data_IF_938999328618
#
_entry.id   IF_938999328618
#
_cell.length_a   1.000
_cell.length_b   1.000
_cell.length_c   1.000
_cell.angle_alpha   90.00
_cell.angle_beta   90.00
_cell.angle_gamma   90.00
#
_symmetry.space_group_name_H-M   'P 1'
#
loop_
_entity.id
_entity.type
_entity.pdbx_description
1 polymer ?
#
# COMPACT_ATOMS: atom_id res chain seq x y z
N UNK A 1 -23.35 54.36 -11.58
CA UNK A 1 -22.50 54.81 -10.58
C UNK A 1 -22.20 54.11 -9.44
N UNK A 2 -22.64 53.31 -8.55
CA UNK A 2 -22.03 51.66 -9.16
C UNK A 2 -22.25 50.67 -7.86
N UNK A 3 -23.09 49.27 -8.62
CA UNK A 3 -23.56 48.58 -7.91
C UNK A 3 -22.57 47.64 -7.67
N UNK A 4 -22.96 47.34 -5.88
CA UNK A 4 -21.83 46.69 -5.26
C UNK A 4 -22.83 44.76 -4.96
N UNK A 5 -22.26 43.96 -5.43
CA UNK A 5 -22.97 42.96 -5.92
C UNK A 5 -22.52 41.88 -4.17
N UNK A 6 -23.77 40.78 -4.36
CA UNK A 6 -23.04 39.73 -3.63
C UNK A 6 -22.33 38.87 -4.09
N UNK A 7 -21.56 38.40 -2.54
CA UNK A 7 -21.73 37.01 -2.91
C UNK A 7 -20.71 36.67 -1.66
N UNK A 8 -21.28 35.32 -1.06
CA UNK A 8 -20.79 34.53 0.45
C UNK A 8 -21.02 33.29 -0.46
N UNK A 9 -20.03 32.35 -0.72
CA UNK A 9 -19.80 31.21 -0.98
C UNK A 9 -19.56 30.23 0.47
N UNK A 10 -20.81 29.76 0.41
CA UNK A 10 -20.64 27.80 1.18
C UNK A 10 -19.56 26.93 0.87
N UNK A 11 -19.32 26.24 1.73
CA UNK A 11 -18.81 25.00 1.62
C UNK A 11 -18.46 24.36 3.01
N UNK A 12 -19.83 23.36 3.29
CA UNK A 12 -19.71 22.77 4.29
C UNK A 12 -19.93 21.25 3.73
N UNK A 13 -18.46 20.56 4.14
CA UNK A 13 -18.35 19.07 3.91
C UNK A 13 -18.25 18.26 5.51
N UNK A 14 -18.81 17.78 5.82
CA UNK A 14 -19.46 16.70 6.64
C UNK A 14 -18.69 15.40 5.74
N UNK A 15 -17.80 14.61 6.07
CA UNK A 15 -18.01 13.39 5.51
C UNK A 15 -17.42 12.19 6.95
N UNK A 16 -18.22 12.34 8.00
CA UNK A 16 -18.13 10.64 8.92
C UNK A 16 -18.24 9.59 8.09
N UNK A 17 -16.85 8.91 8.01
CA UNK A 17 -16.76 7.27 7.98
C UNK A 17 -15.86 6.82 8.69
N UNK A 18 -16.85 6.25 9.69
CA UNK A 18 -16.60 5.36 10.60
C UNK A 18 -16.82 3.90 9.49
N UNK A 19 -15.20 3.35 9.75
CA UNK A 19 -15.09 2.11 9.63
C UNK A 19 -14.11 1.25 10.98
N UNK A 20 -15.13 0.61 12.27
CA UNK A 20 -14.17 0.40 12.81
C UNK A 20 -14.47 -1.64 12.66
N UNK A 21 -12.93 -2.23 12.32
CA UNK A 21 -12.70 -3.62 12.72
C UNK A 21 -12.30 -3.62 13.94
N UNK A 22 -13.24 -4.44 14.90
CA UNK A 22 -12.63 -5.03 16.08
C UNK A 22 -11.06 -5.68 15.89
N UNK A 23 -9.71 -5.40 16.40
CA UNK A 23 -9.00 -6.26 16.58
C UNK A 23 -8.73 -6.47 17.89
N UNK A 24 -8.86 -7.74 17.67
CA UNK A 24 -8.93 -8.92 18.72
C UNK A 24 -7.02 -9.29 19.14
N UNK A 25 -6.58 -8.44 20.08
CA UNK A 25 -5.78 -8.99 20.81
C UNK A 25 -5.80 -9.90 22.17
N UNK A 26 -5.18 -11.00 21.38
CA UNK A 26 -5.46 -12.41 22.46
C UNK A 26 -4.59 -12.21 23.48
N UNK A 27 -4.83 -12.68 24.69
CA UNK A 27 -3.86 -12.74 25.79
C UNK A 27 -3.30 -14.01 26.08
N UNK A 28 -1.81 -14.09 26.89
CA UNK A 28 -1.39 -15.55 26.49
C UNK A 28 -2.01 -16.67 27.14
N UNK A 29 -1.66 -18.04 26.96
CA UNK A 29 -2.23 -19.11 27.13
C UNK A 29 -2.15 -19.13 28.76
N UNK A 30 -3.65 -20.19 29.19
CA UNK A 30 -3.58 -20.91 30.17
C UNK A 30 -3.68 -22.21 29.92
N UNK A 31 -2.45 -22.93 30.32
CA UNK A 31 -1.90 -24.10 30.37
C UNK A 31 -3.16 -25.26 31.00
N UNK A 32 -3.32 -26.04 29.86
CA UNK A 32 -3.90 -27.25 30.82
C UNK A 32 -5.10 -27.10 30.43
N UNK A 33 -6.40 -28.14 29.22
CA UNK A 33 -7.07 -28.97 29.74
C UNK A 33 -6.93 -30.00 28.39
N UNK A 34 -6.94 -31.10 28.67
CA UNK A 34 -7.27 -32.14 27.57
C UNK A 34 -9.03 -32.66 27.11
N UNK A 35 -8.74 -32.86 26.16
CA UNK A 35 -10.26 -32.77 25.10
C UNK A 35 -10.09 -33.43 24.08
N UNK A 36 -10.23 -35.00 23.85
CA UNK A 36 -10.16 -35.78 22.57
C UNK A 36 -10.92 -35.51 21.54
N UNK A 37 -10.45 -35.31 20.56
CA UNK A 37 -10.75 -35.19 19.36
C UNK A 37 -11.27 -36.56 18.67
N UNK A 38 -12.71 -36.68 18.04
CA UNK A 38 -12.33 -38.15 17.20
C UNK A 38 -12.40 -37.79 15.75
N UNK A 39 -11.58 -39.04 15.14
CA UNK A 39 -11.44 -38.66 13.99
C UNK A 39 -12.08 -38.04 12.59
N UNK A 40 -11.33 -37.31 11.54
CA UNK A 40 -11.98 -36.48 10.52
C UNK A 40 -12.70 -37.26 9.27
N UNK A 41 -13.46 -37.74 8.79
CA UNK A 41 -14.46 -38.54 8.13
C UNK A 41 -14.12 -37.95 6.33
N UNK A 42 -13.43 -39.12 5.80
CA UNK A 42 -12.98 -38.84 4.10
C UNK A 42 -13.88 -38.17 3.58
N UNK A 43 -13.31 -37.29 2.14
CA UNK A 43 -14.49 -36.87 1.27
C UNK A 43 -14.74 -38.29 0.17
N UNK A 44 -16.08 -37.96 -0.23
CA UNK A 44 -16.35 -39.05 -1.45
C UNK A 44 -15.57 -38.51 -3.16
N UNK A 45 -15.15 -39.64 -3.91
CA UNK A 45 -14.59 -39.06 -5.01
C UNK A 45 -15.66 -38.84 -6.47
N UNK A 46 -14.86 -37.46 -7.56
CA UNK A 46 -15.52 -36.98 -7.98
C UNK A 46 -15.80 -38.08 -9.44
N UNK A 47 -17.55 -37.96 -9.89
CA UNK A 47 -18.11 -38.51 -11.09
C UNK A 47 -17.56 -37.51 -12.24
N UNK A 48 -16.52 -38.41 -13.61
CA UNK A 48 -16.70 -38.12 -14.56
C UNK A 48 -17.89 -38.62 -15.79
N UNK A 49 -18.24 -37.22 -16.29
CA UNK A 49 -19.11 -38.04 -17.31
C UNK A 49 -18.29 -38.54 -18.69
N UNK A 50 -18.48 -39.59 -19.00
CA UNK A 50 -18.21 -40.43 -20.24
C UNK A 50 -19.12 -39.69 -21.33
N UNK A 51 -18.34 -39.30 -22.49
CA UNK A 51 -18.73 -38.98 -24.17
C UNK A 51 -17.71 -39.63 -24.76
N UNK A 52 -18.82 -40.58 -25.73
CA UNK A 52 -17.54 -41.47 -26.42
C UNK A 52 -18.19 -40.52 -28.16
N UNK A 53 -16.73 -40.45 -29.14
CA UNK A 53 -17.27 -40.06 -30.37
C UNK A 53 -17.26 -41.05 -31.39
N UNK A 54 -18.81 -40.70 -32.35
CA UNK A 54 -19.39 -41.22 -33.21
C UNK A 54 -18.95 -40.93 -34.73
N UNK A 55 -18.08 -41.96 -35.38
CA UNK A 55 -17.72 -41.99 -36.64
C UNK A 55 -18.71 -41.99 -37.58
N UNK A 56 -18.82 -41.27 -38.84
CA UNK A 56 -19.48 -41.93 -40.06
C UNK A 56 -18.82 -41.37 -41.49
N UNK A 57 -18.64 -41.82 -42.38
CA UNK A 57 -18.12 -41.33 -42.78
C UNK A 57 -18.82 -41.23 -44.61
N UNK A 58 -18.27 -40.98 -45.17
CA UNK A 58 -18.58 -40.45 -47.44
C UNK A 58 -18.00 -39.71 -47.60
N UNK A 59 -17.03 -39.65 -48.56
CA UNK A 59 -16.62 -39.67 -49.86
C UNK A 59 -17.48 -38.91 -50.89
N UNK A 60 -17.63 -38.24 -51.91
CA UNK A 60 -16.07 -38.07 -52.65
C UNK A 60 -16.54 -37.35 -53.96
N UNK A 61 -15.42 -36.61 -54.55
CA UNK A 61 -15.27 -35.96 -55.84
C UNK A 61 -15.38 -34.26 -56.37
N UNK A 62 -14.39 -33.87 -56.78
CA UNK A 62 -14.34 -33.38 -58.02
C UNK A 62 -15.02 -31.87 -58.43
N UNK A 63 -13.89 -31.35 -58.66
CA UNK A 63 -13.40 -30.05 -59.57
C UNK A 63 -14.81 -28.67 -60.02
N UNK A 64 -13.44 -27.52 -60.43
CA UNK A 64 -13.74 -26.54 -61.47
C UNK A 64 -14.74 -25.12 -60.66
N UNK A 65 -14.27 -23.88 -60.82
CA UNK A 65 -14.14 -22.67 -61.62
C UNK A 65 -14.35 -21.16 -60.45
N UNK A 66 -13.40 -20.27 -61.00
CA UNK A 66 -13.41 -19.22 -60.63
C UNK A 66 -14.34 -18.56 -60.31
N UNK A 67 -14.47 -17.20 -59.27
CA UNK A 67 -15.06 -15.94 -59.42
C UNK A 67 -14.91 -15.00 -58.83
N UNK A 68 -14.80 -14.16 -58.79
CA UNK A 68 -14.21 -13.26 -57.71
C UNK A 68 -15.33 -12.37 -56.66
N UNK A 69 -14.69 -11.86 -55.47
CA UNK A 69 -15.49 -10.89 -55.51
C UNK A 69 -16.62 -10.62 -54.14
N UNK A 70 -16.95 -9.93 -53.29
CA UNK A 70 -16.08 -9.16 -52.15
C UNK A 70 -16.21 -9.24 -50.97
N UNK A 71 -15.18 -9.28 -50.39
CA UNK A 71 -15.17 -9.07 -48.75
C UNK A 71 -16.26 -7.84 -48.16
N UNK A 72 -17.22 -8.06 -47.33
CA UNK A 72 -17.95 -7.34 -46.44
C UNK A 72 -16.46 -6.19 -45.67
N UNK A 73 -16.74 -4.94 -46.44
CA UNK A 73 -15.97 -4.04 -45.27
C UNK A 73 -16.44 -3.65 -44.00
N UNK A 74 -15.74 -4.41 -43.06
CA UNK A 74 -15.51 -4.26 -41.26
C UNK A 74 -15.38 -2.95 -41.33
N UNK A 75 -16.30 -2.15 -40.94
CA UNK A 75 -16.18 -0.12 -41.23
C UNK A 75 -15.03 -0.35 -39.33
N UNK A 76 -14.10 0.04 -40.03
CA UNK A 76 -12.94 0.31 -38.95
C UNK A 76 -13.74 1.39 -37.64
N UNK A 77 -13.58 0.83 -36.83
CA UNK A 77 -14.31 1.70 -35.84
C UNK A 77 -13.43 2.98 -35.40
N UNK A 78 -13.32 4.10 -35.84
CA UNK A 78 -13.40 5.33 -36.02
C UNK A 78 -12.49 5.19 -34.69
N UNK A 79 -11.21 5.37 -34.59
CA UNK A 79 -10.76 5.21 -33.18
C UNK A 79 -10.55 6.58 -32.59
N UNK A 80 -10.67 7.01 -31.31
CA UNK A 80 -10.82 8.27 -30.99
C UNK A 80 -9.72 9.13 -31.08
N UNK A 81 -9.60 10.32 -31.34
CA UNK A 81 -8.79 11.21 -31.57
C UNK A 81 -7.47 11.22 -30.93
N UNK A 82 -6.59 11.32 -31.77
CA UNK A 82 -4.95 11.71 -30.88
C UNK A 82 -4.78 12.67 -30.48
N UNK A 83 -3.85 13.04 -29.32
CA UNK A 83 -3.41 13.86 -28.91
C UNK A 83 -4.50 14.80 -27.92
N UNK A 84 -3.92 14.20 -26.87
CA UNK A 84 -3.83 15.01 -25.56
C UNK A 84 -2.37 14.89 -25.46
N UNK A 85 -1.63 15.45 -25.50
CA UNK A 85 -0.33 15.55 -25.39
C UNK A 85 -0.04 15.18 -23.53
N UNK A 86 0.73 14.79 -23.27
CA UNK A 86 0.85 14.95 -21.59
C UNK A 86 1.29 16.24 -20.94
N UNK A 87 -0.10 16.37 -20.30
CA UNK A 87 -0.25 17.96 -19.55
C UNK A 87 1.41 18.03 -19.36
N UNK A 88 1.83 19.14 -19.32
CA UNK A 88 3.02 19.43 -18.83
C UNK A 88 2.95 18.75 -17.40
N UNK A 89 4.10 17.75 -16.61
CA UNK A 89 3.79 17.57 -15.69
C UNK A 89 3.85 18.21 -14.45
N UNK A 90 2.79 18.56 -13.96
CA UNK A 90 3.09 19.38 -12.21
C UNK A 90 4.65 19.54 -12.08
N UNK A 91 5.70 19.98 -11.63
CA UNK A 91 6.61 20.03 -11.25
C UNK A 91 7.33 19.08 -10.19
N UNK A 92 8.52 18.12 -10.20
CA UNK A 92 8.86 17.80 -9.37
C UNK A 92 8.94 18.04 -8.04
N UNK A 93 9.37 19.09 -8.22
CA UNK A 93 9.80 20.21 -6.96
C UNK A 93 8.47 20.51 -6.10
N UNK A 94 8.35 20.16 -4.64
CA UNK A 94 7.09 20.35 -4.11
C UNK A 94 7.78 21.18 -2.59
N UNK A 95 7.37 21.97 -1.65
CA UNK A 95 7.18 22.30 -0.38
C UNK A 95 8.17 20.99 0.31
N UNK A 96 9.12 21.33 0.94
CA UNK A 96 9.65 19.99 1.98
C UNK A 96 8.75 19.90 3.43
N UNK A 97 7.95 19.14 3.09
CA UNK A 97 6.97 18.80 4.30
C UNK A 97 7.40 18.64 5.97
N UNK A 98 8.87 17.94 5.82
CA UNK A 98 9.75 18.14 6.97
C UNK A 98 11.28 18.25 6.65
N UNK A 99 11.98 18.48 7.83
CA UNK A 99 13.42 18.55 7.95
C UNK A 99 14.27 17.71 7.05
N UNK A 100 13.73 16.38 7.02
CA UNK A 100 14.12 14.83 6.86
C UNK A 100 13.98 14.48 5.60
N UNK A 101 12.59 15.46 5.13
CA UNK A 101 12.25 14.70 3.28
C UNK A 101 12.99 16.08 2.42
N UNK A 102 12.88 15.46 1.40
CA UNK A 102 13.50 16.30 0.19
C UNK A 102 12.37 17.23 -0.11
N UNK A 103 13.13 18.46 -0.96
CA UNK A 103 11.91 18.74 -2.36
C UNK A 103 11.64 17.65 -3.15
N UNK A 104 11.32 16.38 -3.33
CA UNK A 104 11.21 15.07 -4.18
C UNK A 104 9.85 15.05 -3.53
N UNK A 105 8.57 14.76 -4.07
CA UNK A 105 7.64 14.00 -3.14
C UNK A 105 7.69 11.97 -2.67
N UNK A 106 7.60 12.16 -1.53
CA UNK A 106 7.98 10.78 -1.12
C UNK A 106 9.09 10.39 -0.70
N UNK A 107 10.05 11.06 -0.92
CA UNK A 107 11.44 11.00 -1.28
C UNK A 107 12.06 11.37 0.09
N UNK A 108 13.10 10.46 1.12
CA UNK A 108 13.54 11.71 2.07
C UNK A 108 15.12 11.59 2.21
N UNK A 109 15.82 12.34 2.46
CA UNK A 109 17.17 12.06 2.98
C UNK A 109 17.87 10.90 3.14
N UNK A 110 19.30 10.45 2.53
CA UNK A 110 19.64 9.48 3.16
C UNK A 110 20.16 9.37 4.87
N UNK A 111 20.29 8.24 5.43
CA UNK A 111 21.08 8.24 6.79
C UNK A 111 22.12 8.96 7.22
N UNK A 112 23.24 8.96 6.25
CA UNK A 112 24.50 10.12 6.56
C UNK A 112 23.89 10.95 6.48
N UNK A 113 22.99 11.60 5.25
CA UNK A 113 22.70 13.08 5.21
C UNK A 113 21.56 13.64 6.80
N UNK A 114 21.27 12.61 6.90
CA UNK A 114 20.28 13.01 8.28
C UNK A 114 21.30 13.29 9.62
N UNK A 115 22.38 12.58 10.00
CA UNK A 115 23.33 11.93 10.70
C UNK A 115 24.25 13.29 11.13
N UNK A 116 24.73 13.19 9.79
CA UNK A 116 25.87 14.47 9.48
C UNK A 116 25.13 16.30 9.69
N UNK A 117 23.62 16.47 9.72
CA UNK A 117 23.00 17.56 9.74
C UNK A 117 22.13 17.72 11.49
N UNK A 118 22.56 16.64 12.23
CA UNK A 118 22.20 16.64 13.80
C UNK A 118 20.91 16.14 13.29
N UNK A 119 20.16 15.63 12.42
CA UNK A 119 19.19 15.14 12.44
C UNK A 119 19.07 13.39 13.00
N UNK A 120 19.26 13.53 13.97
CA UNK A 120 19.26 11.76 15.05
C UNK A 120 18.19 11.13 15.67
N UNK A 121 16.96 12.17 15.27
CA UNK A 121 15.57 11.89 16.28
C UNK A 121 14.44 12.32 14.76
N UNK A 122 13.91 11.52 15.12
CA UNK A 122 12.23 11.71 14.19
C UNK A 122 11.17 11.86 14.95
N UNK A 123 10.31 12.93 14.94
CA UNK A 123 9.21 13.59 15.28
C UNK A 123 8.00 12.81 14.61
N UNK A 124 6.99 12.77 15.43
CA UNK A 124 5.50 13.11 14.26
C UNK A 124 4.40 12.67 15.30
N UNK A 125 3.15 13.18 14.97
CA UNK A 125 2.04 13.62 15.50
C UNK A 125 1.13 12.21 15.63
N UNK A 126 1.02 11.92 17.04
CA UNK A 126 0.14 10.70 16.91
C UNK A 126 -1.68 11.06 17.90
N UNK A 127 -2.09 10.04 17.78
CA UNK A 127 -3.41 10.42 19.06
C UNK A 127 -3.90 8.94 19.28
N UNK A 128 -4.02 8.94 20.55
CA UNK A 128 -4.41 8.36 21.25
C UNK A 128 -5.78 7.94 20.97
N UNK A 129 -6.64 6.25 20.83
CA UNK A 129 -8.03 5.73 19.96
C UNK A 129 -8.75 5.80 21.43
N UNK A 130 -8.12 5.85 22.31
CA UNK A 130 -8.87 5.59 23.95
C UNK A 130 -8.97 6.77 24.56
N UNK A 131 -8.12 8.27 24.59
CA UNK A 131 -8.28 9.29 25.31
C UNK A 131 -8.69 10.09 24.63
N UNK A 132 -8.37 9.80 23.33
CA UNK A 132 -8.78 11.19 22.14
C UNK A 132 -7.03 12.03 21.97
N UNK A 133 -6.45 11.96 23.45
CA UNK A 133 -5.14 13.04 23.67
C UNK A 133 -4.05 13.02 22.31
N UNK A 134 -3.81 13.75 21.41
CA UNK A 134 -3.24 14.58 20.53
C UNK A 134 -1.96 14.53 21.12
N UNK A 135 -0.89 14.46 20.72
CA UNK A 135 0.51 14.38 20.95
C UNK A 135 2.04 14.34 20.13
N UNK A 136 3.02 14.46 20.47
CA UNK A 136 4.29 13.99 19.47
C UNK A 136 4.96 12.72 20.43
N UNK A 137 5.38 12.48 19.49
CA UNK A 137 6.31 11.36 19.78
C UNK A 137 7.52 11.25 18.87
N UNK A 138 8.82 10.60 19.38
CA UNK A 138 9.84 10.51 18.64
C UNK A 138 11.08 9.43 19.04
N UNK A 139 11.55 9.35 17.59
CA UNK A 139 12.32 8.29 17.58
C UNK A 139 13.48 8.17 17.27
N UNK A 140 14.46 7.58 17.77
CA UNK A 140 15.97 7.29 18.17
C UNK A 140 16.07 7.33 15.80
N UNK A 141 16.69 7.53 14.74
CA UNK A 141 16.36 7.45 13.53
C UNK A 141 17.25 6.28 13.23
N UNK A 142 18.75 5.94 13.75
CA UNK A 142 19.76 4.85 13.93
C UNK A 142 18.71 3.10 14.79
N UNK A 143 18.76 3.60 15.79
CA UNK A 143 18.11 2.54 16.54
C UNK A 143 16.81 1.82 16.21
N UNK A 144 16.23 2.46 15.66
CA UNK A 144 14.92 2.34 14.46
C UNK A 144 15.33 1.44 13.35
N UNK A 145 16.01 2.42 12.33
CA UNK A 145 16.30 2.22 11.03
C UNK A 145 17.53 0.84 11.06
N UNK A 146 17.87 0.47 12.23
CA UNK A 146 18.67 -1.13 12.26
C UNK A 146 17.78 -2.03 12.74
N UNK A 147 16.99 -1.59 13.74
CA UNK A 147 15.98 -2.59 13.99
C UNK A 147 15.25 -3.16 12.71
N UNK A 148 14.74 -2.31 11.91
CA UNK A 148 13.79 -2.86 10.90
C UNK A 148 14.87 -3.39 9.53
N UNK A 149 15.85 -2.94 9.65
CA UNK A 149 17.00 -4.07 8.24
C UNK A 149 17.14 -4.81 8.62
N UNK A 150 17.47 -4.84 9.82
CA UNK A 150 17.96 -6.68 10.65
C UNK A 150 16.48 -7.09 10.31
N UNK A 151 15.66 -6.74 10.33
CA UNK A 151 14.34 -7.60 10.53
C UNK A 151 14.15 -8.08 9.12
N UNK A 152 14.17 -7.23 8.28
CA UNK A 152 14.31 -6.94 6.59
C UNK A 152 14.69 -8.27 6.36
N UNK A 153 16.18 -8.20 6.48
CA UNK A 153 17.27 -8.68 5.81
C UNK A 153 17.33 -10.78 6.36
N UNK A 154 16.65 -10.35 7.48
CA UNK A 154 16.35 -11.15 8.06
C UNK A 154 15.03 -12.43 7.10
N UNK A 155 14.01 -11.82 6.82
CA UNK A 155 12.91 -12.07 6.65
C UNK A 155 12.61 -12.15 4.96
N UNK A 156 13.52 -11.32 4.30
CA UNK A 156 13.56 -10.83 3.26
C UNK A 156 12.63 -12.39 2.28
N UNK A 157 13.67 -13.30 1.92
CA UNK A 157 13.34 -14.22 1.30
C UNK A 157 12.05 -15.01 1.42
N UNK A 158 11.44 -15.19 2.82
CA UNK A 158 9.98 -15.63 3.22
C UNK A 158 9.02 -14.61 2.99
N UNK A 159 9.18 -13.44 2.66
CA UNK A 159 8.27 -12.34 2.34
C UNK A 159 7.29 -12.57 1.13
N UNK A 160 8.32 -13.01 -0.15
CA UNK A 160 7.99 -13.60 -1.35
C UNK A 160 7.15 -11.42 -2.10
N UNK A 161 7.60 -10.51 -1.82
CA UNK A 161 6.73 -9.59 -2.01
C UNK A 161 5.77 -8.86 -1.33
N UNK A 162 5.71 -9.71 0.02
CA UNK A 162 4.19 -9.15 0.13
C UNK A 162 4.86 -8.63 1.44
N UNK A 163 3.94 -7.51 2.44
CA UNK A 163 4.31 -7.27 3.66
C UNK A 163 3.99 -8.37 4.69
N UNK A 164 4.78 -8.96 5.68
CA UNK A 164 4.41 -9.50 6.79
C UNK A 164 3.15 -8.94 7.77
N UNK A 165 2.43 -10.07 8.40
CA UNK A 165 1.13 -9.73 8.88
C UNK A 165 1.37 -8.59 9.83
N UNK A 166 2.29 -8.76 10.53
CA UNK A 166 3.18 -8.09 11.92
C UNK A 166 3.26 -6.41 11.20
N UNK A 167 3.72 -5.84 10.00
CA UNK A 167 3.77 -4.51 9.39
C UNK A 167 1.80 -4.38 8.71
N UNK A 168 1.25 -5.00 8.52
CA UNK A 168 -0.01 -5.13 7.85
C UNK A 168 -0.89 -4.64 9.28
N UNK A 169 -0.43 -4.98 10.36
CA UNK A 169 -1.29 -4.80 11.88
C UNK A 169 -0.40 -4.57 12.63
N UNK A 170 0.09 -3.05 12.44
CA UNK A 170 1.14 -2.60 13.41
C UNK A 170 1.12 -2.78 14.65
N UNK A 171 2.31 -3.08 15.70
CA UNK A 171 1.81 -3.08 17.18
C UNK A 171 2.21 -0.72 17.35
N UNK A 172 1.23 -0.96 17.99
CA UNK A 172 0.78 0.53 18.18
C UNK A 172 1.41 0.80 19.54
N UNK A 173 1.89 1.85 19.80
CA UNK A 173 2.37 2.65 20.96
C UNK A 173 1.69 2.41 22.40
N UNK A 174 1.71 2.54 23.53
CA UNK A 174 1.15 2.62 24.62
C UNK A 174 1.00 4.43 24.75
N UNK A 175 -0.06 4.76 25.65
CA UNK A 175 -0.62 6.43 26.12
C UNK A 175 0.30 7.04 26.94
N UNK A 176 0.61 7.53 26.46
CA UNK A 176 1.56 8.23 28.37
C UNK A 176 0.20 9.23 29.21
N UNK A 177 -0.98 9.32 28.51
CA UNK A 177 -1.83 10.01 29.24
C UNK A 177 -2.78 9.37 30.07
N UNK A 178 -2.98 8.39 29.38
CA UNK A 178 -3.89 7.35 30.02
C UNK A 178 -3.60 5.91 30.28
N UNK A 179 -2.37 5.42 30.15
CA UNK A 179 -1.60 4.24 30.24
C UNK A 179 -2.61 2.60 29.41
N UNK A 180 -3.27 2.71 29.15
CA UNK A 180 -3.59 2.30 27.92
C UNK A 180 -2.86 1.69 26.61
N UNK A 181 -2.64 0.66 26.73
CA UNK A 181 -1.82 -0.26 25.74
C UNK A 181 -2.17 -0.25 24.57
N UNK A 182 -1.37 -0.49 23.84
CA UNK A 182 -0.91 -0.77 22.07
C UNK A 182 -2.25 0.57 21.28
N UNK A 183 -2.74 1.58 21.95
CA UNK A 183 -3.83 2.50 21.77
C UNK A 183 -3.66 3.76 20.78
N UNK A 184 -2.26 4.19 20.49
CA UNK A 184 -1.81 4.98 19.96
C UNK A 184 -1.26 5.14 18.85
N UNK A 185 -2.59 6.28 17.51
CA UNK A 185 -2.46 5.64 16.29
C UNK A 185 -1.77 7.07 15.69
N UNK A 186 -0.71 6.87 14.42
CA UNK A 186 -0.06 7.72 14.25
C UNK A 186 -1.54 9.00 13.44
N UNK A 187 -1.21 10.35 13.40
CA UNK A 187 -2.14 11.38 12.62
C UNK A 187 -1.71 11.28 11.21
N UNK A 188 -2.39 10.73 10.24
CA UNK A 188 -1.73 10.33 8.69
C UNK A 188 -2.39 12.07 8.17
N UNK A 189 -1.87 12.67 7.63
CA UNK A 189 -1.98 14.11 7.09
C UNK A 189 -2.29 12.95 5.63
N UNK A 190 -2.84 14.33 4.60
CA UNK A 190 -2.96 14.34 2.82
C UNK A 190 -1.56 13.79 2.38
N UNK A 191 -1.80 12.84 1.42
CA UNK A 191 -1.27 11.97 0.92
C UNK A 191 0.56 12.49 0.61
N UNK A 192 0.18 14.46 0.02
CA UNK A 192 1.53 15.04 0.16
C UNK A 192 2.06 15.45 1.26
N UNK A 193 1.80 15.07 2.22
CA UNK A 193 2.30 15.63 3.47
C UNK A 193 2.73 14.36 4.81
N UNK A 194 2.35 13.05 4.25
CA UNK A 194 2.01 12.56 4.98
C UNK A 194 4.39 11.94 5.49
N UNK A 195 4.30 11.72 6.70
CA UNK A 195 5.54 11.24 7.23
C UNK A 195 6.22 10.15 7.03
N UNK A 196 6.45 9.87 6.00
CA UNK A 196 6.86 8.36 5.41
C UNK A 196 8.11 8.24 6.90
N UNK A 197 9.28 8.73 7.09
CA UNK A 197 10.24 8.77 7.97
C UNK A 197 9.82 8.16 8.72
N UNK A 198 8.80 9.05 9.65
CA UNK A 198 8.26 8.82 11.41
C UNK A 198 7.90 7.21 11.19
N UNK A 199 6.38 7.08 9.89
CA UNK A 199 5.96 6.04 9.70
C UNK A 199 6.80 4.70 10.08
N UNK A 200 7.58 5.10 9.08
CA UNK A 200 8.77 3.63 8.46
C UNK A 200 9.14 3.50 10.25
N UNK A 201 9.72 4.01 10.62
CA UNK A 201 10.58 3.79 11.75
C UNK A 201 9.63 3.27 12.95
N UNK A 202 8.44 3.78 13.20
CA UNK A 202 7.58 3.45 14.12
C UNK A 202 6.51 1.75 13.82
N UNK A 203 7.22 1.60 12.38
CA UNK A 203 6.89 0.15 12.02
C UNK A 203 5.31 0.76 11.55
N UNK A 204 4.96 1.71 11.56
CA UNK A 204 3.64 2.22 11.46
C UNK A 204 2.96 2.26 9.92
N UNK A 205 3.73 2.21 8.89
CA UNK A 205 2.93 2.04 7.55
C UNK A 205 1.69 1.14 7.02
N UNK A 206 1.44 0.46 8.03
CA UNK A 206 0.00 -0.61 7.84
C UNK A 206 -0.97 0.24 7.91
N UNK A 207 -1.06 1.32 9.39
CA UNK A 207 -1.57 2.43 9.09
C UNK A 207 -2.25 2.80 8.41
N UNK A 208 -1.61 3.14 7.16
CA UNK A 208 -1.73 4.38 5.88
C UNK A 208 -2.82 3.36 4.98
N UNK A 209 -3.51 4.17 4.59
CA UNK A 209 -4.77 3.69 3.29
C UNK A 209 -3.95 3.29 1.99
N UNK A 210 -4.04 2.39 1.10
CA UNK A 210 -4.20 1.91 0.09
C UNK A 210 -3.74 3.47 -0.82
N UNK A 211 -4.67 3.99 -0.62
CA UNK A 211 -4.46 5.11 -1.63
C UNK A 211 -3.13 6.50 -1.05
N UNK A 212 -2.61 6.09 0.26
CA UNK A 212 -1.35 6.58 0.58
C UNK A 212 -0.26 5.85 0.11
N UNK A 213 -0.31 4.49 0.33
CA UNK A 213 0.92 3.73 -0.27
C UNK A 213 0.94 3.83 -1.85
N UNK A 214 -0.03 4.03 -2.40
CA UNK A 214 -0.26 3.91 -4.16
C UNK A 214 0.69 5.32 -4.24
N UNK A 215 0.10 6.36 -3.51
CA UNK A 215 0.46 7.93 -3.93
C UNK A 215 2.81 7.81 -3.69
N UNK A 216 3.06 6.90 -2.45
CA UNK A 216 4.12 6.80 -2.21
C UNK A 216 4.85 5.97 -3.70
N UNK A 217 4.33 5.05 -4.04
CA UNK A 217 4.71 4.33 -5.17
C UNK A 217 4.74 4.52 -6.71
N UNK A 218 4.15 5.93 -6.81
CA UNK A 218 3.64 6.38 -7.83
C UNK A 218 5.00 7.23 -7.68
N UNK A 219 5.60 8.30 -6.67
CA UNK A 219 6.23 9.03 -6.74
C UNK A 219 7.75 8.79 -6.17
N UNK A 220 8.04 7.55 -5.94
CA UNK A 220 9.27 6.49 -6.00
C UNK A 220 9.85 6.30 -7.33
N UNK A 221 8.63 5.66 -8.20
CA UNK A 221 8.95 5.10 -9.55
C UNK A 221 8.60 3.67 -9.61
N UNK A 222 8.19 3.46 -8.54
CA UNK A 222 7.64 1.99 -8.39
C UNK A 222 5.93 1.47 -8.64
N UNK A 223 6.02 1.69 -9.91
CA UNK A 223 5.02 1.59 -10.41
C UNK A 223 3.79 0.09 -10.23
N UNK A 224 3.49 -0.09 -9.05
CA UNK A 224 2.76 -1.44 -9.02
C UNK A 224 1.22 -1.30 -8.60
N UNK A 225 0.72 -2.20 -9.42
CA UNK A 225 -1.09 -2.63 -9.17
C UNK A 225 -0.63 -3.67 -8.41
N UNK A 226 -1.53 -3.66 -7.24
CA UNK A 226 -1.40 -4.57 -6.20
C UNK A 226 -1.98 -4.26 -4.88
N UNK A 227 -2.46 -4.97 -4.45
CA UNK A 227 -3.09 -5.52 -2.81
C UNK A 227 -2.28 -4.79 -2.30
N UNK A 228 -2.78 -3.99 -0.55
CA UNK A 228 -2.62 -3.58 0.13
C UNK A 228 -0.86 -4.03 0.87
N UNK A 229 -0.99 -5.25 0.69
CA UNK A 229 0.48 -6.38 1.63
C UNK A 229 1.95 -5.96 0.41
N UNK A 230 1.22 -6.08 -0.93
CA UNK A 230 2.29 -5.80 -2.25
C UNK A 230 2.81 -4.07 -2.07
N UNK A 231 1.99 -3.71 -1.90
CA UNK A 231 2.49 -2.12 -2.27
C UNK A 231 2.86 -1.37 -0.67
N UNK A 232 2.79 -2.17 0.08
CA UNK A 232 3.53 -2.00 1.67
C UNK A 232 4.59 -2.51 2.24
N UNK A 233 4.89 -3.76 1.32
CA UNK A 233 6.43 -3.82 1.04
C UNK A 233 7.35 -2.90 0.33
N UNK A 234 6.47 -3.33 -0.31
CA UNK A 234 7.22 -1.74 -1.58
C UNK A 234 7.84 -0.57 -0.66
N UNK A 235 6.96 -0.19 0.15
CA UNK A 235 6.68 1.01 0.81
C UNK A 235 8.03 0.59 1.45
N UNK A 236 8.26 -0.22 2.30
CA UNK A 236 9.46 -0.58 3.20
C UNK A 236 10.61 -0.54 2.80
N UNK A 237 10.62 -1.50 1.38
CA UNK A 237 12.00 -1.39 0.93
C UNK A 237 12.63 -0.22 0.18
N UNK A 238 11.47 0.71 -0.34
CA UNK A 238 12.30 1.59 -0.51
C UNK A 238 12.60 2.71 0.11
N UNK A 239 11.99 2.42 1.47
CA UNK A 239 12.76 3.79 1.99
C UNK A 239 13.57 2.95 2.90
N UNK A 240 14.18 1.63 3.11
CA UNK A 240 15.29 1.04 3.12
C UNK A 240 16.45 1.64 2.44
N UNK A 241 16.29 1.63 0.62
CA UNK A 241 16.77 1.82 -0.57
C UNK A 241 17.07 3.51 -0.37
N UNK A 242 16.50 4.31 0.23
CA UNK A 242 16.65 5.79 0.45
C UNK A 242 17.37 6.25 1.39
N UNK A 243 17.09 5.30 2.73
CA UNK A 243 18.01 5.88 3.93
C UNK A 243 19.44 5.45 4.11
N UNK A 244 19.58 4.04 2.80
CA UNK A 244 21.02 3.44 2.96
C UNK A 244 20.91 2.92 1.18
N UNK A 245 21.52 3.50 0.56
CA UNK A 245 21.54 2.73 -1.21
C UNK A 245 22.57 1.54 -1.09
N UNK A 246 23.32 1.47 -0.20
CA UNK A 246 24.00 -0.12 -0.51
C UNK A 246 24.09 -0.72 0.42
N UNK A 247 22.53 -1.09 1.64
CA UNK A 247 21.60 -2.17 2.19
C UNK A 247 21.91 -3.01 1.00
N UNK A 248 21.87 -4.88 1.61
CA UNK A 248 21.76 -5.28 0.32
C UNK A 248 20.38 -6.37 0.42
N UNK A 249 19.52 -5.15 0.19
CA UNK A 249 18.18 -5.60 0.07
C UNK A 249 17.77 -5.92 -1.59
N UNK A 250 17.43 -6.90 -2.31
CA UNK A 250 17.02 -7.46 -3.57
C UNK A 250 16.92 -6.08 -4.88
#
# INVERSE_FOLDING_TARGET
MGTTEMNRNTENDGNSFDDDPLALCLSPPRINQSYQHPPPQSPPPPQFPTNLPSLAAGASTSTVVFSQEPTPLRLLRTRRNPTQSPRGGKGDIVPTPFPWATDRRATVHSLRYLLSHGLSTIAGDVQCKECEHQYQIEFDLKKKYAEIVTYFVANQSTMRDRAPSIWMNPILPDCSFCEKTCCVKPIISLKKKTNWLFLFLGQMLGCCTLAHLKYFCKHTKNHRTGAKDRVLYLTYLTLCKQLDPKVPLI
#
